data_IF_196959946857
#
_entry.id   IF_196959946857
#
_cell.length_a   1.000
_cell.length_b   1.000
_cell.length_c   1.000
_cell.angle_alpha   90.00
_cell.angle_beta   90.00
_cell.angle_gamma   90.00
#
_symmetry.space_group_name_H-M   'P 1'
#
loop_
_entity.id
_entity.type
_entity.pdbx_description
1 polymer ?
#
# COMPACT_ATOMS: atom_id res chain seq x y z
N UNK A 1 -16.51 -31.24 -41.50
CA UNK A 1 -15.76 -31.01 -40.35
C UNK A 1 -15.91 -29.92 -39.13
N UNK A 2 -16.60 -30.86 -38.38
CA UNK A 2 -16.77 -29.78 -36.88
C UNK A 2 -16.26 -29.20 -36.44
N UNK A 3 -16.39 -28.23 -35.98
CA UNK A 3 -15.22 -27.28 -35.42
C UNK A 3 -15.72 -27.54 -33.48
N UNK A 4 -15.46 -28.32 -32.68
CA UNK A 4 -16.26 -28.59 -31.62
C UNK A 4 -15.71 -27.12 -30.74
N UNK A 5 -16.74 -26.56 -29.89
CA UNK A 5 -16.78 -25.49 -29.23
C UNK A 5 -15.76 -25.47 -28.16
N UNK A 6 -15.31 -26.61 -27.84
CA UNK A 6 -14.21 -26.81 -26.68
C UNK A 6 -12.79 -26.43 -27.59
N UNK A 7 -12.24 -26.31 -28.38
CA UNK A 7 -11.27 -26.05 -29.00
C UNK A 7 -11.35 -24.43 -29.09
N UNK A 8 -12.34 -23.44 -29.07
CA UNK A 8 -12.45 -22.39 -29.02
C UNK A 8 -12.23 -21.69 -27.33
N UNK A 9 -12.63 -22.67 -26.64
CA UNK A 9 -12.87 -22.45 -25.10
C UNK A 9 -11.26 -22.31 -24.78
N UNK A 10 -10.40 -23.47 -25.15
CA UNK A 10 -9.19 -23.37 -24.48
C UNK A 10 -7.96 -22.48 -25.49
N UNK A 11 -8.48 -22.44 -26.80
CA UNK A 11 -7.45 -21.32 -26.97
C UNK A 11 -8.12 -19.93 -26.43
N UNK A 12 -8.78 -19.66 -25.86
CA UNK A 12 -9.19 -18.04 -25.52
C UNK A 12 -8.62 -18.58 -23.76
N UNK A 13 -8.80 -19.47 -23.29
CA UNK A 13 -8.05 -19.76 -21.50
C UNK A 13 -6.15 -19.42 -22.29
N UNK A 14 -5.81 -20.29 -23.21
CA UNK A 14 -4.03 -19.52 -23.31
C UNK A 14 -4.19 -18.12 -23.55
N UNK A 15 -4.74 -17.90 -24.16
CA UNK A 15 -4.62 -16.19 -24.91
C UNK A 15 -4.96 -15.56 -23.32
N UNK A 16 -6.23 -15.73 -22.88
CA UNK A 16 -6.08 -15.09 -21.39
C UNK A 16 -4.81 -15.06 -20.73
N UNK A 17 -4.44 -16.53 -20.51
CA UNK A 17 -2.78 -17.04 -19.16
C UNK A 17 -2.11 -16.10 -19.66
N UNK A 18 -1.68 -15.94 -21.10
CA UNK A 18 -0.97 -15.15 -22.01
C UNK A 18 -0.95 -13.66 -21.72
N UNK A 19 -2.11 -13.07 -21.49
CA UNK A 19 -2.14 -11.85 -20.88
C UNK A 19 -2.11 -11.90 -19.78
N UNK A 20 -2.43 -12.66 -18.32
CA UNK A 20 -1.96 -12.37 -17.21
C UNK A 20 -0.75 -12.65 -17.18
N UNK A 21 -0.12 -14.10 -17.83
CA UNK A 21 1.46 -13.51 -17.41
C UNK A 21 2.49 -12.78 -17.99
N UNK A 22 1.92 -11.86 -19.12
CA UNK A 22 2.59 -10.49 -19.07
C UNK A 22 2.13 -9.62 -18.35
N UNK A 23 0.97 -8.97 -17.41
CA UNK A 23 0.73 -8.50 -16.69
C UNK A 23 1.77 -8.48 -15.44
N UNK A 24 1.74 -9.94 -15.26
CA UNK A 24 2.54 -10.31 -14.25
C UNK A 24 4.17 -9.91 -14.43
N UNK A 25 4.81 -10.11 -15.69
CA UNK A 25 5.79 -10.09 -15.56
C UNK A 25 6.49 -8.65 -15.41
N UNK A 26 5.17 -7.55 -16.25
CA UNK A 26 5.18 -6.23 -16.13
C UNK A 26 5.52 -5.77 -14.88
N UNK A 27 4.11 -6.64 -14.09
CA UNK A 27 4.09 -6.20 -12.73
C UNK A 27 5.57 -6.28 -11.79
N UNK A 28 6.21 -7.27 -11.83
CA UNK A 28 7.40 -7.63 -11.31
C UNK A 28 8.04 -7.05 -11.84
N UNK A 29 8.72 -6.35 -13.05
CA UNK A 29 9.77 -5.44 -13.23
C UNK A 29 9.60 -4.35 -12.65
N UNK A 30 8.01 -3.49 -12.53
CA UNK A 30 7.93 -2.34 -12.65
C UNK A 30 7.93 -2.32 -10.72
N UNK A 31 7.32 -3.84 -10.07
CA UNK A 31 7.67 -3.93 -8.65
C UNK A 31 9.33 -3.71 -8.20
N UNK A 32 10.04 -4.60 -9.27
CA UNK A 32 11.30 -4.60 -8.56
C UNK A 32 12.05 -3.22 -8.44
N UNK A 33 11.65 -2.66 -9.86
CA UNK A 33 12.20 -0.86 -10.08
C UNK A 33 12.06 -0.15 -9.28
N UNK A 34 10.86 -0.17 -8.53
CA UNK A 34 10.09 1.07 -7.54
C UNK A 34 10.78 0.54 -6.39
N UNK A 35 11.06 -0.82 -5.86
CA UNK A 35 11.49 -1.08 -4.68
C UNK A 35 13.01 -0.10 -4.48
N UNK A 36 13.44 -0.36 -5.71
CA UNK A 36 15.18 -0.06 -5.48
C UNK A 36 15.61 1.30 -5.92
N UNK A 37 14.50 1.40 -6.72
CA UNK A 37 15.08 3.15 -7.39
C UNK A 37 14.23 3.86 -6.97
N UNK A 38 13.15 3.44 -6.92
CA UNK A 38 12.16 5.15 -6.36
C UNK A 38 12.84 5.47 -5.34
N UNK A 39 12.49 6.78 -4.65
CA UNK A 39 13.04 7.08 -4.24
C UNK A 39 11.84 8.10 -3.03
N UNK A 40 12.01 7.37 -1.93
CA UNK A 40 10.93 8.26 -0.74
C UNK A 40 11.28 9.18 -0.12
N UNK A 41 11.32 10.34 0.41
CA UNK A 41 12.21 11.28 1.31
C UNK A 41 13.77 11.12 1.23
N UNK A 42 14.55 10.69 0.19
CA UNK A 42 15.69 10.47 -0.16
C UNK A 42 16.14 8.55 -0.31
N UNK A 43 14.90 7.99 0.66
CA UNK A 43 15.55 6.46 0.84
C UNK A 43 14.25 5.49 -0.49
N UNK A 44 15.13 4.20 -0.67
CA UNK A 44 14.13 3.41 -1.42
C UNK A 44 12.69 2.91 -0.20
N UNK A 45 11.95 2.23 -0.88
CA UNK A 45 10.83 2.00 -0.19
C UNK A 45 11.78 0.67 0.43
N UNK A 46 12.24 -0.12 -0.02
CA UNK A 46 13.18 -1.93 0.88
C UNK A 46 13.68 -1.11 2.24
N UNK A 47 14.39 0.22 2.26
CA UNK A 47 15.29 0.88 3.34
C UNK A 47 13.91 0.86 4.10
N UNK A 48 13.05 1.73 4.26
CA UNK A 48 12.02 2.01 4.97
C UNK A 48 11.28 0.74 5.14
N UNK A 49 11.03 0.00 4.73
CA UNK A 49 10.47 -1.48 4.68
C UNK A 49 10.93 -1.74 6.04
N UNK A 50 12.25 -2.09 5.88
CA UNK A 50 13.57 -2.35 6.81
C UNK A 50 14.14 -1.63 7.94
N UNK A 51 13.87 -0.04 8.09
CA UNK A 51 13.74 0.48 9.16
C UNK A 51 12.40 0.20 9.98
N UNK A 52 11.06 0.39 9.62
CA UNK A 52 9.71 -0.35 10.26
C UNK A 52 9.59 -1.43 10.43
N UNK A 53 10.37 -2.53 10.38
CA UNK A 53 10.08 -3.86 10.89
C UNK A 53 10.63 -4.04 12.02
N UNK A 54 9.88 -4.54 12.49
CA UNK A 54 9.61 -5.27 13.88
C UNK A 54 9.57 -6.20 14.28
N UNK A 55 10.57 -7.26 14.35
CA UNK A 55 10.52 -8.87 14.87
C UNK A 55 10.07 -9.33 16.14
N UNK A 56 9.08 -10.03 15.79
CA UNK A 56 8.07 -10.70 17.19
C UNK A 56 8.92 -11.84 17.41
N UNK A 57 9.46 -12.42 18.88
CA UNK A 57 9.75 -13.96 19.15
C UNK A 57 8.53 -14.34 19.19
N UNK A 58 8.60 -15.75 19.22
CA UNK A 58 7.74 -16.65 18.88
C UNK A 58 7.09 -16.35 20.39
N UNK A 59 7.69 -16.55 21.59
CA UNK A 59 7.40 -16.67 22.74
C UNK A 59 7.94 -15.73 23.46
N UNK A 60 7.63 -14.18 23.76
CA UNK A 60 8.18 -13.25 24.16
C UNK A 60 7.48 -13.24 25.25
N UNK A 61 8.89 -13.26 26.17
CA UNK A 61 8.75 -12.80 27.60
C UNK A 61 7.50 -11.47 28.26
N UNK A 62 7.26 -11.03 29.30
CA UNK A 62 6.63 -10.00 29.95
C UNK A 62 7.74 -8.43 29.50
N UNK A 63 9.00 -8.80 29.78
CA UNK A 63 10.21 -7.78 29.50
C UNK A 63 10.11 -6.92 27.58
N UNK A 64 10.43 -8.57 27.31
CA UNK A 64 10.35 -8.13 25.71
C UNK A 64 9.36 -7.44 25.44
N UNK A 65 8.23 -7.87 25.60
CA UNK A 65 6.76 -7.35 25.50
C UNK A 65 6.95 -5.62 25.37
N UNK A 66 7.05 -5.34 26.96
CA UNK A 66 7.01 -4.35 26.90
C UNK A 66 8.19 -3.36 26.24
N UNK A 67 9.46 -3.56 26.07
CA UNK A 67 10.26 -3.40 25.11
C UNK A 67 9.73 -2.80 23.52
N UNK A 68 9.30 -4.20 23.20
CA UNK A 68 8.66 -4.28 21.73
C UNK A 68 7.51 -3.04 21.77
N UNK A 69 6.61 -3.42 22.60
CA UNK A 69 5.79 -1.96 22.89
C UNK A 69 6.11 -0.47 22.62
N UNK A 70 7.52 -0.50 23.42
CA UNK A 70 8.18 1.15 23.62
C UNK A 70 8.22 1.40 21.87
N UNK A 71 9.16 0.00 21.62
CA UNK A 71 9.66 0.42 20.08
C UNK A 71 8.76 0.84 19.11
N UNK A 72 7.78 0.34 19.62
CA UNK A 72 6.52 0.47 18.09
C UNK A 72 5.62 1.48 18.32
N UNK A 73 5.37 2.39 19.84
CA UNK A 73 5.34 3.75 19.89
C UNK A 73 5.43 4.66 18.86
N UNK A 74 7.13 4.19 19.06
CA UNK A 74 7.95 5.61 18.32
C UNK A 74 8.14 5.24 16.53
N UNK A 75 7.97 4.05 16.36
CA UNK A 75 7.76 4.12 14.91
C UNK A 75 6.08 4.42 14.30
N UNK A 76 5.39 4.10 14.97
CA UNK A 76 3.74 4.30 14.84
C UNK A 76 3.98 5.86 14.70
N UNK A 77 4.58 6.70 15.93
CA UNK A 77 4.45 7.71 16.09
C UNK A 77 5.11 8.63 14.29
N UNK A 78 6.19 8.03 13.74
CA UNK A 78 6.78 8.38 13.16
C UNK A 78 6.24 8.07 11.67
N UNK A 79 5.77 6.82 11.48
CA UNK A 79 4.83 6.66 10.16
C UNK A 79 3.57 7.32 10.39
N UNK A 80 2.71 7.41 11.43
CA UNK A 80 1.67 8.68 11.56
C UNK A 80 2.05 10.07 10.87
N UNK A 81 3.50 10.26 11.26
CA UNK A 81 4.00 11.80 10.51
C UNK A 81 4.26 11.72 8.97
N UNK A 82 4.79 10.71 8.39
CA UNK A 82 5.03 10.93 7.26
C UNK A 82 3.87 9.96 6.41
N UNK A 83 2.98 9.12 6.65
CA UNK A 83 1.24 9.25 6.22
C UNK A 83 0.89 10.69 5.93
N UNK A 84 0.70 11.50 6.92
CA UNK A 84 -0.20 12.69 6.97
C UNK A 84 0.90 13.35 6.25
N UNK A 85 2.07 13.90 6.19
CA UNK A 85 3.03 14.45 5.42
C UNK A 85 2.74 14.13 3.71
N UNK A 86 2.59 12.52 3.16
CA UNK A 86 2.02 12.32 1.95
C UNK A 86 0.72 12.78 1.87
N UNK A 87 -0.45 12.78 2.36
CA UNK A 87 -1.67 12.93 2.35
C UNK A 87 -1.86 14.05 2.26
N UNK A 88 -0.81 15.01 3.46
CA UNK A 88 -1.44 16.65 2.84
C UNK A 88 -0.15 16.98 1.41
N UNK A 89 0.48 16.10 0.81
CA UNK A 89 0.95 16.33 -0.38
C UNK A 89 -0.10 15.99 -1.27
N UNK A 90 -0.62 15.16 -1.43
CA UNK A 90 -1.56 14.59 -2.74
C UNK A 90 -2.82 15.75 -2.55
N UNK A 91 -3.07 16.22 -1.59
CA UNK A 91 -4.13 17.10 -0.78
C UNK A 91 -3.63 18.53 -2.18
N UNK A 92 -2.38 18.97 -1.63
CA UNK A 92 -2.43 20.25 -2.11
C UNK A 92 -1.88 20.23 -3.93
N UNK A 93 -1.21 19.09 -4.32
CA UNK A 93 -1.53 18.82 -5.86
C UNK A 93 -2.85 18.68 -6.37
N UNK A 94 -3.76 17.95 -5.72
CA UNK A 94 -4.83 17.76 -6.44
C UNK A 94 -5.95 18.92 -6.23
N UNK A 95 -5.69 20.20 -4.98
CA UNK A 95 -6.37 21.14 -4.85
C UNK A 95 -5.59 22.02 -6.36
N UNK A 96 -3.96 22.32 -6.67
CA UNK A 96 -3.35 22.77 -7.51
C UNK A 96 -3.77 22.25 -8.90
N UNK A 97 -4.56 20.95 -9.58
CA UNK A 97 -5.02 20.20 -10.41
C UNK A 97 -5.81 21.25 -10.84
N UNK A 98 -7.10 21.42 -10.22
CA UNK A 98 -8.09 22.08 -10.17
C UNK A 98 -7.83 23.66 -10.53
N UNK A 99 -7.18 24.27 -10.04
CA UNK A 99 -6.48 25.47 -10.31
C UNK A 99 -5.84 25.38 -11.83
N UNK A 100 -5.00 25.15 -11.92
CA UNK A 100 -4.32 24.67 -13.38
C UNK A 100 -5.03 24.35 -14.25
N UNK A 101 -5.71 23.47 -14.44
CA UNK A 101 -7.35 23.09 -15.37
C UNK A 101 -8.24 24.02 -15.90
N UNK A 102 -8.41 24.86 -14.14
CA UNK A 102 -9.21 26.11 -14.83
C UNK A 102 -8.61 27.22 -15.24
N UNK A 103 -7.56 27.53 -14.88
CA UNK A 103 -6.66 28.71 -15.37
C UNK A 103 -6.27 28.72 -17.22
N UNK A 104 -5.65 27.39 -17.07
CA UNK A 104 -5.95 26.94 -18.67
C UNK A 104 -6.86 26.91 -19.63
N UNK A 105 -7.97 26.34 -19.12
CA UNK A 105 -9.07 26.39 -19.70
C UNK A 105 -9.52 27.66 -20.32
N UNK A 106 -10.09 28.82 -18.78
CA UNK A 106 -10.29 30.27 -19.02
C UNK A 106 -9.23 30.71 -19.67
N UNK A 107 -7.87 30.79 -20.32
CA UNK A 107 -7.07 30.93 -21.02
C UNK A 107 -7.37 30.27 -22.18
N UNK A 108 -7.83 29.22 -22.71
CA UNK A 108 -8.22 28.91 -23.92
C UNK A 108 -9.24 29.52 -24.57
N UNK A 109 -10.35 29.78 -23.47
CA UNK A 109 -11.60 30.95 -24.21
C UNK A 109 -11.00 32.10 -24.17
N UNK A 110 -10.60 32.47 -23.62
CA UNK A 110 -10.12 34.30 -23.75
C UNK A 110 -9.11 34.22 -25.00
N UNK A 111 -8.15 33.06 -25.59
CA UNK A 111 -7.41 33.43 -26.75
C UNK A 111 -8.22 32.98 -27.93
N UNK A 112 -9.52 32.34 -28.09
CA UNK A 112 -10.55 32.04 -29.01
C UNK A 112 -11.03 33.64 -29.06
N UNK A 113 -11.58 33.82 -27.60
CA UNK A 113 -12.14 35.15 -28.06
C UNK A 113 -11.64 36.17 -28.87
N UNK A 114 -10.05 36.66 -28.43
CA UNK A 114 -9.37 37.36 -28.62
C UNK A 114 -9.02 37.24 -30.24
N UNK A 115 -8.75 36.13 -30.74
CA UNK A 115 -8.73 35.94 -32.25
C UNK A 115 -9.69 35.93 -33.05
N UNK A 116 -11.24 36.19 -32.68
CA UNK A 116 -12.34 36.55 -33.22
C UNK A 116 -12.55 35.19 -33.73
N UNK A 117 -12.53 34.23 -33.60
CA UNK A 117 -12.49 32.92 -33.64
C UNK A 117 -13.92 32.06 -32.65
N UNK A 118 -14.27 31.19 -33.52
CA UNK A 118 -15.54 30.20 -33.33
C UNK A 118 -14.78 29.20 -32.45
N UNK A 119 -15.75 29.53 -30.79
CA UNK A 119 -15.23 28.31 -29.51
C UNK A 119 -15.27 27.27 -30.32
N UNK A 120 -14.08 26.19 -30.23
CA UNK A 120 -14.42 24.62 -30.05
C UNK A 120 -15.34 23.68 -29.49
N UNK A 121 -16.03 23.10 -29.50
CA UNK A 121 -16.89 22.11 -28.97
C UNK A 121 -16.24 22.37 -27.64
N UNK A 122 -17.00 22.14 -25.93
CA UNK A 122 -16.76 22.20 -25.02
C UNK A 122 -15.41 20.76 -24.79
N UNK A 123 -16.12 19.79 -24.86
CA UNK A 123 -15.15 18.39 -25.01
C UNK A 123 -13.53 18.51 -25.70
N UNK A 124 -13.12 19.41 -26.66
CA UNK A 124 -12.07 19.60 -27.45
C UNK A 124 -11.37 20.52 -26.35
N UNK A 125 -12.15 21.85 -26.16
CA UNK A 125 -11.52 22.87 -24.64
C UNK A 125 -10.52 22.09 -23.82
N UNK A 126 -11.29 21.29 -23.03
CA UNK A 126 -10.95 20.10 -22.02
C UNK A 126 -10.26 19.59 -22.28
N UNK A 127 -10.46 18.78 -23.31
CA UNK A 127 -8.81 17.88 -23.87
C UNK A 127 -7.77 18.83 -23.84
N UNK A 128 -7.91 19.78 -24.70
CA UNK A 128 -6.54 20.98 -24.49
C UNK A 128 -6.03 21.44 -23.65
N UNK A 129 -7.06 21.53 -22.38
CA UNK A 129 -6.56 21.95 -21.06
C UNK A 129 -5.84 21.16 -20.03
N UNK A 130 -6.81 19.79 -20.68
CA UNK A 130 -6.31 18.26 -19.57
C UNK A 130 -4.50 18.37 -20.55
N UNK A 131 -4.08 18.41 -21.67
CA UNK A 131 -3.16 18.59 -22.10
C UNK A 131 -1.88 19.30 -21.22
N UNK A 132 -2.19 20.07 -21.09
CA UNK A 132 -1.57 21.42 -20.58
C UNK A 132 -1.04 21.21 -19.06
N UNK A 133 -1.84 19.99 -18.08
CA UNK A 133 -1.72 20.12 -16.60
C UNK A 133 -1.55 18.39 -16.93
N UNK A 134 -0.53 17.27 -17.76
CA UNK A 134 -0.47 16.12 -17.37
C UNK A 134 0.43 15.85 -16.52
N UNK A 135 1.91 17.15 -16.25
CA UNK A 135 2.49 16.63 -15.65
C UNK A 135 1.81 16.86 -14.35
N UNK A 136 0.85 17.52 -13.60
CA UNK A 136 0.67 17.37 -12.49
C UNK A 136 -0.45 16.43 -12.02
N UNK A 137 -1.15 15.65 -12.95
CA UNK A 137 -1.37 14.31 -13.08
C UNK A 137 -0.34 13.02 -12.73
N UNK A 138 0.81 13.49 -13.09
CA UNK A 138 1.72 12.14 -13.13
C UNK A 138 2.34 12.48 -11.65
N UNK A 139 2.33 13.93 -11.01
CA UNK A 139 2.84 14.08 -10.06
C UNK A 139 1.41 13.66 -8.41
N UNK A 140 0.47 13.52 -9.18
CA UNK A 140 -0.91 13.04 -7.81
C UNK A 140 -0.82 11.49 -8.17
N UNK A 141 -0.42 10.91 -9.15
CA UNK A 141 -0.20 9.42 -9.13
C UNK A 141 1.00 9.03 -8.42
N UNK A 142 2.16 10.04 -8.67
CA UNK A 142 2.95 9.40 -7.39
C UNK A 142 2.91 9.81 -6.37
N UNK A 143 2.33 11.32 -5.83
CA UNK A 143 1.88 11.09 -3.92
C UNK A 143 0.71 10.18 -4.29
N UNK A 144 -0.06 9.78 -4.65
CA UNK A 144 -0.90 8.70 -4.29
C UNK A 144 -0.30 7.42 -4.08
N UNK A 145 0.96 6.89 -4.39
CA UNK A 145 1.76 5.75 -4.54
C UNK A 145 2.47 5.63 -3.08
N UNK A 146 3.35 7.36 -2.95
CA UNK A 146 4.17 7.30 -1.66
C UNK A 146 2.63 7.53 -0.09
N UNK A 147 1.68 8.11 -0.63
CA UNK A 147 0.60 8.02 0.68
C UNK A 147 0.20 6.51 0.89
N UNK A 148 -0.38 5.30 -0.30
CA UNK A 148 -0.33 4.43 0.21
C UNK A 148 0.59 3.32 0.37
N UNK A 149 2.07 3.81 0.35
CA UNK A 149 3.28 3.70 0.64
C UNK A 149 3.14 3.25 2.34
N UNK A 150 2.75 5.09 2.86
CA UNK A 150 3.13 4.58 4.47
C UNK A 150 1.88 4.04 4.95
N UNK A 151 0.58 4.41 4.12
CA UNK A 151 -0.77 3.91 4.56
C UNK A 151 -0.38 2.57 5.10
N UNK A 152 0.59 1.14 3.89
CA UNK A 152 0.38 0.18 4.45
C UNK A 152 1.75 -0.26 5.31
N UNK A 153 2.54 0.62 5.59
CA UNK A 153 3.54 0.74 6.90
C UNK A 153 2.91 0.76 8.10
N UNK A 154 1.70 2.05 8.50
CA UNK A 154 1.40 2.34 9.67
C UNK A 154 0.29 1.17 9.53
N UNK A 155 -0.75 0.19 8.79
CA UNK A 155 -1.28 -0.54 9.07
C UNK A 155 -0.83 -1.70 9.49
N UNK A 156 0.71 -2.33 9.06
CA UNK A 156 1.55 -3.38 9.47
C UNK A 156 1.79 -3.29 10.86
N UNK A 157 2.26 -1.96 11.19
CA UNK A 157 2.46 -1.78 12.85
C UNK A 157 1.43 -1.92 13.95
N UNK A 158 0.12 -1.14 13.48
CA UNK A 158 -0.93 -1.43 14.17
C UNK A 158 -1.10 -2.67 14.21
N UNK A 159 -1.06 -3.44 13.39
CA UNK A 159 -0.81 -4.78 13.36
C UNK A 159 -0.01 -6.12 14.31
N UNK A 160 1.19 -5.27 13.91
CA UNK A 160 1.99 -5.98 14.99
C UNK A 160 1.91 -5.14 16.67
N UNK A 161 1.14 -4.43 16.69
CA UNK A 161 0.98 -3.52 18.41
C UNK A 161 -0.30 -4.61 18.72
N UNK A 162 -1.23 -5.18 18.07
CA UNK A 162 -2.92 -5.56 18.34
C UNK A 162 -1.72 -7.11 18.93
N UNK A 163 -1.06 -8.00 18.30
CA UNK A 163 -0.47 -8.95 18.52
C UNK A 163 0.67 -9.03 19.89
N UNK A 164 1.33 -8.03 20.13
CA UNK A 164 1.89 -8.10 21.21
C UNK A 164 1.19 -7.73 21.92
N UNK A 165 -0.02 -6.82 22.30
CA UNK A 165 -0.97 -6.96 23.26
C UNK A 165 -1.68 -7.82 23.69
N UNK A 166 -2.00 -8.92 22.53
CA UNK A 166 -2.53 -9.80 23.02
C UNK A 166 -1.59 -10.88 23.47
N UNK A 167 -0.11 -10.97 23.40
CA UNK A 167 1.33 -11.95 24.08
C UNK A 167 0.88 -11.46 25.41
N UNK A 168 1.10 -10.06 25.64
CA UNK A 168 1.22 -9.80 26.99
C UNK A 168 0.01 -10.07 27.62
N UNK A 169 -1.00 -10.38 27.46
CA UNK A 169 -2.30 -10.52 28.16
C UNK A 169 -2.42 -12.06 28.21
N UNK A 170 -1.56 -12.90 27.16
CA UNK A 170 -1.55 -14.57 27.51
C UNK A 170 -0.67 -14.39 28.87
N UNK A 171 0.72 -13.55 29.02
CA UNK A 171 1.46 -14.12 29.47
C UNK A 171 1.34 -13.34 31.31
N UNK A 172 0.40 -12.24 31.28
CA UNK A 172 -0.20 -12.64 32.18
C UNK A 172 -1.35 -13.63 32.54
N UNK A 173 -2.30 -14.06 32.24
CA UNK A 173 -3.13 -15.20 32.30
C UNK A 173 -1.92 -16.32 33.08
N UNK A 174 -0.94 -16.68 32.24
CA UNK A 174 -0.29 -17.68 32.56
C UNK A 174 0.49 -17.82 33.83
N UNK A 175 1.30 -16.34 34.50
CA UNK A 175 1.31 -16.23 35.09
C UNK A 175 0.40 -15.85 36.79
N UNK A 176 -0.50 -15.83 36.26
CA UNK A 176 -2.13 -15.76 37.27
C UNK A 176 -2.58 -17.21 37.72
N UNK A 177 -2.35 -18.29 36.28
CA UNK A 177 -1.83 -19.75 36.55
C UNK A 177 -1.05 -20.33 37.83
N UNK A 178 0.08 -20.11 37.89
CA UNK A 178 0.62 -20.29 37.88
C UNK A 178 0.80 -20.07 39.28
N UNK A 179 0.22 -18.67 39.88
CA UNK A 179 0.50 -18.25 41.46
C UNK A 179 -0.93 -18.78 41.90
N UNK A 180 -2.16 -19.34 41.22
CA UNK A 180 -3.01 -19.13 42.20
C UNK A 180 -3.79 -20.70 41.84
N UNK A 181 -2.85 -21.76 41.37
CA UNK A 181 -2.89 -23.37 41.28
C UNK A 181 -3.21 -23.66 40.00
N UNK A 182 -2.92 -25.11 40.32
CA UNK A 182 -3.49 -26.01 39.12
C UNK A 182 -5.00 -26.54 39.33
N UNK A 183 -5.85 -25.67 39.17
CA UNK A 183 -6.90 -25.29 38.91
C UNK A 183 -7.47 -25.20 37.88
N UNK A 184 -8.48 -25.84 36.86
CA UNK A 184 -8.98 -26.11 35.45
C UNK A 184 -9.62 -24.49 35.39
N UNK A 185 -8.62 -23.83 34.38
CA UNK A 185 -9.69 -22.43 34.22
C UNK A 185 -9.42 -22.63 32.68
N UNK A 186 -10.73 -22.72 31.71
CA UNK A 186 -10.78 -23.20 30.46
C UNK A 186 -9.72 -22.34 29.79
N UNK A 187 -8.97 -23.28 29.40
CA UNK A 187 -8.16 -22.63 28.28
C UNK A 187 -8.79 -22.01 27.36
N UNK A 188 -8.43 -20.80 26.71
CA UNK A 188 -9.06 -20.37 25.57
C UNK A 188 -8.04 -20.54 24.84
N UNK A 189 -8.10 -22.06 23.80
CA UNK A 189 -6.40 -22.06 23.05
C UNK A 189 -6.83 -20.54 21.87
N UNK A 190 -6.04 -20.15 21.79
CA UNK A 190 -6.04 -19.53 20.53
C UNK A 190 -5.29 -20.63 19.82
N UNK A 191 -6.20 -20.43 18.49
CA UNK A 191 -6.11 -21.30 17.23
C UNK A 191 -4.51 -21.63 17.15
N UNK A 192 -4.17 -22.97 17.01
CA UNK A 192 -2.66 -22.98 17.23
C UNK A 192 -2.55 -23.80 15.67
N UNK A 193 -3.00 -22.28 14.33
CA UNK A 193 -2.55 -22.44 13.37
C UNK A 193 -2.01 -21.06 13.27
N UNK A 194 -0.57 -21.47 12.38
CA UNK A 194 0.31 -20.48 12.09
C UNK A 194 1.06 -19.20 13.35
N UNK A 195 1.76 -20.08 14.56
CA UNK A 195 2.89 -19.28 14.54
C UNK A 195 4.05 -19.64 13.80
N UNK A 196 4.45 -18.91 12.99
CA UNK A 196 5.23 -18.63 11.51
C UNK A 196 4.95 -17.77 10.16
N UNK A 197 4.73 -16.60 11.13
CA UNK A 197 4.63 -15.45 10.13
C UNK A 197 5.79 -14.09 10.47
N UNK A 198 7.37 -14.51 9.75
CA UNK A 198 7.32 -12.86 9.50
C UNK A 198 6.37 -11.92 9.43
N UNK A 199 6.00 -10.96 10.25
CA UNK A 199 5.05 -10.45 9.55
C UNK A 199 5.65 -8.85 9.08
N UNK A 200 6.41 -9.45 7.68
CA UNK A 200 6.70 -8.29 6.75
C UNK A 200 5.32 -7.97 6.68
N UNK A 201 5.48 -6.70 6.09
CA UNK A 201 4.88 -5.68 5.52
C UNK A 201 4.86 -6.21 3.82
N UNK A 202 5.01 -7.56 3.72
CA UNK A 202 5.46 -7.84 1.92
C UNK A 202 4.06 -8.49 1.52
N UNK A 203 3.82 -7.63 0.28
CA UNK A 203 2.76 -8.51 -0.09
C UNK A 203 2.92 -9.64 -1.05
N UNK A 204 2.09 -10.75 -0.27
CA UNK A 204 2.63 -12.25 -0.21
C UNK A 204 2.44 -12.32 -1.74
N UNK A 205 3.98 -12.98 -2.92
CA UNK A 205 4.35 -13.53 -3.47
C UNK A 205 4.18 -14.94 -3.46
N UNK A 206 2.73 -15.02 -3.60
CA UNK A 206 2.26 -16.52 -3.95
C UNK A 206 3.61 -17.52 -4.74
N UNK A 207 4.12 -18.36 -4.30
CA UNK A 207 4.22 -19.53 -4.51
C UNK A 207 3.52 -20.32 -5.53
N UNK A 208 3.69 -20.56 -6.25
CA UNK A 208 3.24 -21.37 -7.42
C UNK A 208 4.17 -22.39 -7.96
N UNK A 209 4.18 -23.87 -7.50
CA UNK A 209 5.38 -24.64 -8.28
C UNK A 209 6.89 -24.99 -7.76
N UNK A 210 6.97 -26.00 -6.90
CA UNK A 210 7.46 -27.22 -6.86
C UNK A 210 6.36 -28.36 -7.20
#
# INVERSE_FOLDING_TARGET
MSDTPEKSARQRAEELMGYLNRDKAINEIFSDGWERQYLIYGKPPREWRRYFRVSIPESPDTAQCKAIAAKLANLLQEATFFYAAAEAQLDALSSGESREYTAAFNKLVAEYKAANKNLPASKTLETMANSKIMDIRGAIQNARLIKNFWKRILEGLVEVRKNVELATWNNSTQAKQEMYGGGNIPQNQPNRGQYGSEVTAAVEEDKINS
#
